data_IF_131888039938
#
_entry.id   IF_131888039938
#
_cell.length_a   1.000
_cell.length_b   1.000
_cell.length_c   1.000
_cell.angle_alpha   90.00
_cell.angle_beta   90.00
_cell.angle_gamma   90.00
#
_symmetry.space_group_name_H-M   'P 1'
#
loop_
_entity.id
_entity.type
_entity.pdbx_description
1 polymer ?
#
# COMPACT_ATOMS: atom_id res chain seq x y z
N UNK A 1 -25.00 -10.83 -21.01
CA UNK A 1 -24.63 -9.30 -19.71
C UNK A 1 -23.29 -9.38 -19.00
N UNK A 2 -22.24 -9.08 -19.66
CA UNK A 2 -20.77 -9.51 -19.31
C UNK A 2 -21.14 -8.06 -17.87
N UNK A 3 -21.07 -7.57 -17.01
CA UNK A 3 -21.26 -6.38 -16.25
C UNK A 3 -21.05 -6.51 -14.69
N UNK A 4 -21.18 -7.58 -14.06
CA UNK A 4 -21.80 -8.45 -12.74
C UNK A 4 -20.28 -8.64 -12.01
N UNK A 5 -19.13 -9.44 -13.08
CA UNK A 5 -18.20 -10.36 -12.71
C UNK A 5 -17.20 -8.83 -12.60
N UNK A 6 -16.95 -8.08 -13.14
CA UNK A 6 -15.87 -6.93 -13.18
C UNK A 6 -16.10 -6.06 -11.62
N UNK A 7 -17.09 -5.53 -11.31
CA UNK A 7 -18.18 -5.32 -9.98
C UNK A 7 -17.77 -5.87 -8.70
N UNK A 8 -18.20 -7.32 -8.57
CA UNK A 8 -17.65 -8.79 -7.73
C UNK A 8 -15.72 -8.93 -7.59
N UNK A 9 -15.06 -8.73 -8.87
CA UNK A 9 -13.83 -8.97 -8.47
C UNK A 9 -13.52 -7.94 -7.89
N UNK A 10 -13.76 -6.36 -7.89
CA UNK A 10 -13.12 -5.11 -7.23
C UNK A 10 -13.70 -5.00 -5.84
N UNK A 11 -14.31 -6.20 -5.14
CA UNK A 11 -14.23 -6.14 -3.68
C UNK A 11 -13.59 -7.65 -3.60
N UNK A 12 -12.96 -8.03 -4.00
CA UNK A 12 -12.30 -9.01 -3.40
C UNK A 12 -11.06 -8.87 -2.44
N UNK A 13 -11.04 -9.18 -1.50
CA UNK A 13 -9.65 -8.91 -0.74
C UNK A 13 -8.63 -8.80 -1.37
N UNK A 14 -7.51 -7.76 -1.43
CA UNK A 14 -6.26 -8.00 -2.05
C UNK A 14 -5.35 -8.77 -1.48
N UNK A 15 -5.53 -10.49 -1.70
CA UNK A 15 -4.60 -11.15 -0.83
C UNK A 15 -2.99 -11.41 -0.92
N UNK A 16 -2.81 -10.48 -2.30
CA UNK A 16 -1.25 -9.59 -2.40
C UNK A 16 -0.98 -8.21 -2.40
N UNK A 17 -0.40 -7.71 -1.95
CA UNK A 17 -0.19 -6.05 -2.48
C UNK A 17 0.54 -6.01 -3.34
N UNK A 18 1.38 -6.66 -3.67
CA UNK A 18 2.26 -6.36 -4.62
C UNK A 18 1.86 -6.28 -6.02
N UNK A 19 0.46 -7.03 -6.24
CA UNK A 19 -0.20 -6.93 -7.66
C UNK A 19 -1.23 -6.54 -7.11
N UNK A 20 -1.18 -5.22 -6.24
CA UNK A 20 -2.25 -4.24 -5.95
C UNK A 20 -1.73 -3.10 -6.79
N UNK A 21 -1.08 -2.52 -6.82
CA UNK A 21 -0.20 -1.76 -8.20
C UNK A 21 -0.07 -1.46 -9.11
N UNK A 22 -0.87 -0.37 -9.82
CA UNK A 22 -0.31 -0.28 -11.36
C UNK A 22 1.33 -0.26 -11.48
N UNK A 23 1.87 -0.47 -12.81
CA UNK A 23 3.18 -0.19 -12.61
C UNK A 23 3.94 1.15 -12.38
N UNK A 24 3.08 2.16 -12.97
CA UNK A 24 3.45 3.39 -13.31
C UNK A 24 3.40 3.93 -11.30
N UNK A 25 1.89 3.45 -10.97
CA UNK A 25 1.68 4.13 -8.99
C UNK A 25 2.89 3.55 -8.40
N UNK A 26 3.46 2.02 -9.02
CA UNK A 26 4.22 1.53 -8.40
C UNK A 26 6.08 2.12 -8.24
N UNK A 27 6.31 2.62 -9.40
CA UNK A 27 7.40 3.72 -9.48
C UNK A 27 7.59 4.67 -8.86
N UNK A 28 6.03 5.65 -8.72
CA UNK A 28 5.68 6.73 -8.19
C UNK A 28 6.04 6.70 -7.09
N UNK A 29 5.40 5.88 -6.16
CA UNK A 29 5.62 5.13 -4.94
C UNK A 29 6.91 4.76 -4.60
N UNK A 30 8.09 4.50 -5.14
CA UNK A 30 9.30 4.24 -5.11
C UNK A 30 9.85 5.52 -5.29
N UNK A 31 9.76 6.34 -5.69
CA UNK A 31 10.41 7.28 -5.96
C UNK A 31 10.12 8.44 -4.87
N UNK A 32 8.86 8.73 -4.71
CA UNK A 32 8.10 9.43 -4.04
C UNK A 32 8.62 9.23 -2.20
N UNK A 33 7.76 8.31 -1.74
CA UNK A 33 7.97 7.76 -0.78
C UNK A 33 8.76 7.02 -0.43
N UNK A 34 9.79 6.47 -1.22
CA UNK A 34 11.01 5.55 -0.86
C UNK A 34 12.27 6.42 -1.48
N UNK A 35 11.94 7.50 -2.09
CA UNK A 35 13.28 8.04 -2.50
C UNK A 35 14.00 7.23 -3.53
N UNK A 36 13.45 6.54 -4.31
CA UNK A 36 14.34 5.64 -5.28
C UNK A 36 14.31 4.56 -4.52
N UNK A 37 14.62 4.29 -3.28
CA UNK A 37 14.92 2.81 -2.90
C UNK A 37 13.80 1.55 -2.69
N UNK A 38 13.77 0.67 -4.41
CA UNK A 38 13.08 -0.26 -4.60
C UNK A 38 12.85 -1.45 -3.97
N UNK A 39 14.02 -1.98 -2.72
CA UNK A 39 14.47 -2.89 -2.35
C UNK A 39 13.46 -2.53 -0.90
N UNK A 40 13.57 -1.16 -0.36
CA UNK A 40 12.75 -1.13 1.13
C UNK A 40 11.71 -1.50 0.69
N UNK A 41 11.13 -0.44 -0.30
CA UNK A 41 9.60 -1.09 -0.69
C UNK A 41 8.88 -2.42 -1.16
N UNK A 42 9.90 -3.18 -1.60
CA UNK A 42 9.59 -4.23 -1.87
C UNK A 42 9.63 -5.30 -0.11
N UNK A 43 10.23 -4.93 0.39
CA UNK A 43 10.25 -5.40 1.78
C UNK A 43 9.30 -5.04 2.60
N UNK A 44 8.77 -3.95 2.77
CA UNK A 44 7.80 -3.27 2.87
C UNK A 44 6.79 -3.95 2.84
N UNK A 45 6.36 -3.86 1.66
CA UNK A 45 5.13 -4.92 0.85
C UNK A 45 5.72 -6.56 1.15
N UNK A 46 6.45 -7.13 1.23
CA UNK A 46 6.44 -8.14 1.92
C UNK A 46 6.29 -8.14 3.13
N UNK A 47 6.56 -7.62 4.17
CA UNK A 47 6.11 -7.62 5.71
C UNK A 47 5.12 -7.22 6.02
N UNK A 48 3.98 -6.06 5.50
CA UNK A 48 2.80 -5.68 4.75
C UNK A 48 2.15 -6.89 4.37
N UNK A 49 2.62 -8.02 3.48
CA UNK A 49 1.77 -9.05 3.59
C UNK A 49 2.00 -10.16 4.39
N UNK A 50 2.76 -10.05 4.96
CA UNK A 50 2.99 -11.33 6.53
C UNK A 50 2.29 -10.40 7.65
N UNK A 51 1.91 -9.91 7.89
CA UNK A 51 0.87 -8.82 9.38
C UNK A 51 -0.52 -9.12 9.33
N UNK A 52 -1.44 -9.95 10.01
CA UNK A 52 -2.32 -10.11 10.18
C UNK A 52 -3.72 -9.05 10.20
N UNK A 53 -3.40 -7.99 10.47
CA UNK A 53 -4.42 -6.82 11.04
C UNK A 53 -3.92 -5.44 10.18
N UNK A 54 -4.75 -4.54 9.75
CA UNK A 54 -4.37 -3.33 9.15
C UNK A 54 -3.81 -2.26 10.21
N UNK A 55 -4.24 -2.82 11.94
CA UNK A 55 -3.91 -2.03 12.85
C UNK A 55 -2.37 -2.26 13.18
N UNK A 56 -2.06 -3.22 13.49
CA UNK A 56 -0.25 -3.58 12.64
C UNK A 56 0.53 -2.99 11.66
N UNK A 57 -0.08 -3.01 10.86
CA UNK A 57 0.04 -2.80 9.40
C UNK A 57 0.23 -1.03 9.30
N UNK A 58 -0.41 -0.82 9.61
CA UNK A 58 -0.39 1.20 9.98
C UNK A 58 0.74 1.05 11.27
N UNK A 59 0.92 0.74 12.27
CA UNK A 59 1.81 0.92 12.92
C UNK A 59 3.26 0.48 12.66
N UNK A 60 3.20 -0.43 12.06
CA UNK A 60 4.85 -0.71 11.05
C UNK A 60 4.84 0.35 9.93
N UNK A 61 3.89 0.71 9.20
CA UNK A 61 4.20 1.94 8.30
C UNK A 61 5.14 3.44 9.07
N UNK A 62 3.92 3.63 10.04
CA UNK A 62 3.78 4.65 11.03
C UNK A 62 5.48 4.81 11.21
N UNK A 63 5.78 3.76 11.92
CA UNK A 63 7.34 3.53 12.93
C UNK A 63 8.42 3.57 11.84
N UNK A 64 8.48 2.40 10.99
CA UNK A 64 9.48 1.97 10.06
C UNK A 64 9.43 3.17 8.61
N UNK A 65 8.35 2.79 8.36
CA UNK A 65 8.71 3.78 6.71
C UNK A 65 7.97 5.64 6.48
N UNK A 66 7.25 5.75 7.33
CA UNK A 66 6.91 7.29 7.26
C UNK A 66 7.48 8.45 7.99
N UNK A 67 7.62 7.75 8.87
CA UNK A 67 8.77 8.42 10.14
C UNK A 67 10.34 8.50 9.19
N UNK A 68 10.31 7.60 8.86
CA UNK A 68 11.94 7.91 7.94
C UNK A 68 11.91 8.34 6.48
N UNK A 69 10.99 8.77 5.94
CA UNK A 69 10.96 9.19 4.51
C UNK A 69 10.24 10.65 4.47
N UNK A 70 9.81 10.73 6.01
CA UNK A 70 8.84 12.19 5.90
C UNK A 70 7.65 12.63 5.18
N UNK A 71 6.84 11.32 5.20
CA UNK A 71 5.33 11.48 4.84
C UNK A 71 4.26 12.44 5.05
N UNK A 72 4.57 12.92 6.04
CA UNK A 72 3.89 14.03 6.90
C UNK A 72 4.05 15.35 5.77
N UNK A 73 5.46 15.76 5.10
CA UNK A 73 5.10 16.47 4.10
C UNK A 73 4.00 16.77 3.28
N UNK A 74 3.52 17.98 3.01
CA UNK A 74 2.69 18.24 2.35
C UNK A 74 2.32 17.90 0.81
N UNK A 75 3.56 17.58 0.05
CA UNK A 75 3.92 16.79 -1.50
C UNK A 75 3.76 15.89 -1.18
N UNK A 76 3.96 14.94 -0.45
CA UNK A 76 3.98 13.23 0.24
C UNK A 76 2.79 12.67 0.38
N UNK A 77 1.95 13.22 1.44
CA UNK A 77 0.88 13.16 2.13
C UNK A 77 -0.45 12.64 1.59
N UNK A 78 -0.34 13.05 0.62
CA UNK A 78 -1.53 12.61 -0.41
C UNK A 78 -1.69 11.29 -1.32
N UNK A 79 -0.03 11.06 -1.88
CA UNK A 79 -0.03 9.65 -2.30
C UNK A 79 0.29 8.98 -1.02
N UNK A 80 1.21 9.14 0.12
CA UNK A 80 0.75 8.09 1.02
C UNK A 80 -0.29 7.58 1.58
N UNK A 81 -1.64 9.11 2.12
CA UNK A 81 -2.41 8.47 1.86
C UNK A 81 -3.31 7.47 0.95
N UNK A 82 -3.09 7.61 -0.35
CA UNK A 82 -3.48 6.44 -1.49
C UNK A 82 -2.80 5.10 -0.90
N UNK A 83 -1.86 5.27 -0.83
CA UNK A 83 -0.76 4.23 -0.54
C UNK A 83 -1.58 3.50 0.51
N UNK A 84 -1.70 4.37 1.66
CA UNK A 84 -2.34 3.74 3.18
C UNK A 84 -3.59 2.76 2.49
N UNK A 85 -4.70 3.52 1.95
CA UNK A 85 -5.89 3.22 1.68
C UNK A 85 -6.06 1.44 0.86
N UNK A 86 -4.88 1.33 -0.31
CA UNK A 86 -4.42 0.52 -0.89
C UNK A 86 -4.14 -0.83 0.01
N UNK A 87 -3.29 -0.37 1.25
CA UNK A 87 -3.25 -1.43 2.29
C UNK A 87 -4.25 -1.87 3.02
N UNK A 88 -5.31 -0.79 3.21
CA UNK A 88 -6.29 -1.25 3.57
C UNK A 88 -7.27 -2.27 2.97
N UNK A 89 -7.21 -2.09 1.67
CA UNK A 89 -8.16 -2.53 1.18
C UNK A 89 -7.86 -4.12 1.27
N UNK A 90 -6.31 -4.84 1.35
CA UNK A 90 -5.90 -6.17 2.12
C UNK A 90 -6.39 -6.55 2.62
N UNK A 91 -6.80 -5.49 4.17
CA UNK A 91 -7.38 -6.26 5.42
C UNK A 91 -8.70 -5.90 5.85
N UNK A 92 -9.83 -6.89 5.36
CA UNK A 92 -11.05 -6.65 5.36
C UNK A 92 -11.38 -6.38 6.57
N UNK A 93 -11.91 -5.36 7.18
CA UNK A 93 -12.49 -5.42 8.51
C UNK A 93 -13.27 -6.44 9.40
N UNK A 94 -12.44 -7.54 10.09
CA UNK A 94 -13.40 -8.12 10.28
C UNK A 94 -14.48 -7.57 11.75
#
# INVERSE_FOLDING_TARGET
KASDLSEKLSQLPISDLTRAFAVNERILIINELFGGDSVRFVDTIRQLNSLQSFSDAKTFLVREVAMANHWANDEKAELASSFIRLVRRKYPSV
#
